data_IF_953487455947
#
_entry.id   IF_953487455947
#
_cell.length_a   1.000
_cell.length_b   1.000
_cell.length_c   1.000
_cell.angle_alpha   90.00
_cell.angle_beta   90.00
_cell.angle_gamma   90.00
#
_symmetry.space_group_name_H-M   'P 1'
#
loop_
_entity.id
_entity.type
_entity.pdbx_description
1 polymer ?
#
# COMPACT_ATOMS: atom_id res chain seq x y z
N UNK A 1 -24.07 -44.68 57.64
CA UNK A 1 -24.22 -43.43 57.89
C UNK A 1 -25.23 -42.13 56.64
N UNK A 2 -26.67 -42.79 56.52
CA UNK A 2 -27.81 -41.92 56.30
C UNK A 2 -27.10 -40.89 56.35
N UNK A 3 -27.23 -40.00 54.76
CA UNK A 3 -27.64 -38.02 55.04
C UNK A 3 -29.09 -38.18 55.27
N UNK A 4 -28.74 -36.90 55.91
CA UNK A 4 -29.89 -36.40 56.46
C UNK A 4 -30.63 -35.66 55.17
N UNK A 5 -32.25 -35.42 55.25
CA UNK A 5 -32.79 -34.78 54.10
C UNK A 5 -32.61 -33.22 54.21
N UNK A 6 -32.25 -32.71 52.77
CA UNK A 6 -32.76 -31.32 53.23
C UNK A 6 -33.72 -30.85 53.16
N UNK A 7 -33.88 -29.97 54.21
CA UNK A 7 -35.32 -29.09 54.03
C UNK A 7 -35.07 -28.31 52.94
N UNK A 8 -36.32 -28.19 52.48
CA UNK A 8 -36.44 -27.00 51.52
C UNK A 8 -36.86 -25.82 52.35
N UNK A 9 -35.77 -24.88 51.80
CA UNK A 9 -36.42 -23.42 52.21
C UNK A 9 -37.37 -23.05 51.82
N UNK A 10 -39.02 -23.07 51.91
CA UNK A 10 -40.07 -22.49 51.05
C UNK A 10 -39.25 -20.75 51.34
N UNK A 11 -39.25 -20.33 50.01
CA UNK A 11 -39.05 -18.71 49.50
C UNK A 11 -40.55 -18.54 50.36
N UNK A 12 -40.69 -17.41 51.28
CA UNK A 12 -41.57 -16.80 51.61
C UNK A 12 -42.28 -15.65 50.30
N UNK A 13 -43.43 -15.99 50.28
CA UNK A 13 -44.49 -15.18 49.32
C UNK A 13 -43.94 -13.70 49.71
N UNK A 14 -43.34 -13.29 48.83
CA UNK A 14 -43.49 -11.65 49.40
C UNK A 14 -44.54 -11.29 48.76
N UNK A 15 -45.88 -10.88 50.13
CA UNK A 15 -46.87 -10.41 49.97
C UNK A 15 -46.83 -8.61 49.59
N UNK A 16 -45.95 -8.76 48.79
CA UNK A 16 -46.14 -7.11 48.24
C UNK A 16 -47.21 -7.04 47.23
N UNK A 17 -48.35 -6.14 47.82
CA UNK A 17 -49.63 -6.48 46.99
C UNK A 17 -48.80 -5.22 45.83
N UNK A 18 -49.06 -5.95 44.69
CA UNK A 18 -48.15 -4.80 43.60
C UNK A 18 -49.63 -4.49 43.48
N UNK A 19 -49.08 -2.91 43.15
CA UNK A 19 -49.62 -1.49 42.41
C UNK A 19 -50.71 -1.43 42.06
N UNK A 20 -51.77 -1.05 41.93
CA UNK A 20 -52.88 -0.99 41.28
C UNK A 20 -52.23 -0.45 40.19
N UNK A 21 -51.99 0.31 40.07
CA UNK A 21 -50.93 1.14 38.88
C UNK A 21 -50.25 0.14 37.51
N UNK A 22 -49.40 -0.61 38.53
CA UNK A 22 -49.03 -1.80 37.32
C UNK A 22 -50.01 -2.29 37.16
N UNK A 23 -50.82 -2.98 37.39
CA UNK A 23 -51.78 -3.95 37.01
C UNK A 23 -52.93 -2.88 35.76
N UNK A 24 -53.13 -1.91 36.17
CA UNK A 24 -53.48 -0.90 34.80
C UNK A 24 -52.59 -0.87 33.42
N UNK A 25 -51.56 -0.57 33.80
CA UNK A 25 -50.30 -0.18 32.64
C UNK A 25 -50.24 -2.02 31.87
N UNK A 26 -50.10 -2.98 32.82
CA UNK A 26 -50.11 -4.16 31.99
C UNK A 26 -51.19 -4.84 31.47
N UNK A 27 -51.85 -4.65 31.85
CA UNK A 27 -53.71 -4.61 30.86
C UNK A 27 -53.94 -4.21 29.76
N UNK A 28 -53.45 -2.68 29.87
CA UNK A 28 -53.33 -1.60 28.68
C UNK A 28 -52.42 -2.02 27.75
N UNK A 29 -51.32 -2.68 28.21
CA UNK A 29 -50.20 -3.03 27.16
C UNK A 29 -50.39 -4.44 26.53
N UNK A 30 -51.23 -5.30 27.13
CA UNK A 30 -51.50 -6.62 26.89
C UNK A 30 -52.96 -6.10 25.58
N UNK A 31 -53.59 -5.54 26.05
CA UNK A 31 -54.86 -5.00 24.98
C UNK A 31 -54.45 -4.16 23.87
N UNK A 32 -53.26 -3.35 23.90
CA UNK A 32 -53.06 -3.16 22.70
C UNK A 32 -52.30 -3.98 21.98
N UNK A 33 -51.18 -4.88 22.55
CA UNK A 33 -50.75 -5.72 21.82
C UNK A 33 -52.24 -6.85 21.03
N UNK A 34 -53.11 -7.18 21.16
CA UNK A 34 -53.90 -7.70 21.11
C UNK A 34 -54.45 -7.12 20.00
N UNK A 35 -54.50 -5.39 20.11
CA UNK A 35 -55.76 -5.05 18.76
C UNK A 35 -54.14 -4.79 17.63
N UNK A 36 -52.81 -4.88 17.77
CA UNK A 36 -52.09 -4.90 17.10
C UNK A 36 -52.02 -6.19 16.18
N UNK A 37 -52.27 -7.08 16.74
CA UNK A 37 -52.24 -8.45 16.65
C UNK A 37 -53.47 -8.88 15.50
N UNK A 38 -54.66 -8.29 15.75
CA UNK A 38 -55.61 -8.70 15.30
C UNK A 38 -55.91 -7.52 13.49
N UNK A 39 -54.82 -6.44 14.28
CA UNK A 39 -55.14 -5.49 12.67
C UNK A 39 -53.74 -6.33 11.62
N UNK A 40 -52.66 -6.21 12.23
CA UNK A 40 -51.35 -6.97 11.44
C UNK A 40 -50.95 -8.02 11.71
N UNK A 41 -51.69 -9.23 12.42
CA UNK A 41 -51.09 -10.15 12.69
C UNK A 41 -51.52 -11.57 11.66
N UNK A 42 -52.62 -11.13 10.94
CA UNK A 42 -52.94 -11.95 9.96
C UNK A 42 -53.49 -13.38 10.26
N UNK A 43 -54.46 -12.91 11.25
CA UNK A 43 -54.52 -14.70 11.76
C UNK A 43 -53.52 -15.16 12.74
N UNK A 44 -52.25 -15.01 12.32
CA UNK A 44 -51.33 -15.79 13.21
C UNK A 44 -50.96 -15.36 14.81
N UNK A 45 -50.36 -16.62 15.22
CA UNK A 45 -50.00 -15.99 16.80
C UNK A 45 -48.62 -14.95 16.52
N UNK A 46 -48.25 -14.51 17.30
CA UNK A 46 -46.65 -13.33 17.28
C UNK A 46 -45.82 -14.67 18.01
N UNK A 47 -44.74 -15.03 16.71
CA UNK A 47 -43.75 -15.50 16.53
C UNK A 47 -42.85 -14.42 16.02
N UNK A 48 -41.43 -13.90 17.03
CA UNK A 48 -40.50 -13.12 16.86
C UNK A 48 -39.72 -13.69 15.19
N UNK A 49 -39.22 -14.78 15.04
CA UNK A 49 -38.49 -15.20 14.03
C UNK A 49 -39.33 -14.74 13.03
N UNK A 50 -40.18 -15.43 12.77
CA UNK A 50 -41.00 -15.29 11.97
C UNK A 50 -41.41 -13.33 11.56
N UNK A 51 -41.86 -13.10 12.19
CA UNK A 51 -42.23 -11.31 12.03
C UNK A 51 -40.57 -10.79 11.79
N UNK A 52 -39.63 -10.82 12.09
CA UNK A 52 -38.65 -10.80 11.33
C UNK A 52 -37.77 -11.08 10.19
N UNK A 53 -38.29 -12.27 10.28
CA UNK A 53 -38.02 -12.72 8.90
C UNK A 53 -39.00 -11.82 7.57
N UNK A 54 -40.10 -11.95 7.81
CA UNK A 54 -40.91 -11.26 7.06
C UNK A 54 -40.57 -9.35 6.94
N UNK A 55 -40.11 -8.80 7.69
CA UNK A 55 -40.14 -7.82 7.29
C UNK A 55 -38.41 -7.31 7.20
N UNK A 56 -37.74 -8.46 7.20
CA UNK A 56 -36.33 -8.06 6.38
C UNK A 56 -36.57 -8.73 4.54
N UNK A 57 -37.91 -9.86 4.35
CA UNK A 57 -37.79 -9.74 2.91
C UNK A 57 -38.58 -8.43 2.39
N UNK A 58 -39.37 -7.75 3.33
CA UNK A 58 -39.97 -6.33 2.50
C UNK A 58 -39.04 -5.60 2.56
N UNK A 59 -37.86 -5.38 3.25
CA UNK A 59 -36.76 -4.65 3.13
C UNK A 59 -35.95 -4.99 2.14
N UNK A 60 -35.75 -6.22 1.46
CA UNK A 60 -35.24 -6.42 0.60
C UNK A 60 -35.64 -5.97 -0.75
N UNK A 61 -36.86 -6.65 -0.61
CA UNK A 61 -38.05 -6.29 -1.98
C UNK A 61 -37.78 -4.86 -2.20
N UNK A 62 -37.99 -3.93 -1.21
CA UNK A 62 -38.64 -2.53 -1.25
C UNK A 62 -36.73 -1.84 -1.95
N UNK A 63 -35.59 -2.85 -1.44
CA UNK A 63 -34.55 -2.17 -2.25
C UNK A 63 -34.66 -2.68 -3.52
N UNK A 64 -34.99 -3.91 -3.92
CA UNK A 64 -34.94 -4.15 -5.30
C UNK A 64 -35.76 -3.80 -6.50
N UNK A 65 -36.95 -3.22 -5.53
CA UNK A 65 -38.24 -2.33 -6.22
C UNK A 65 -36.88 -0.76 -6.32
N UNK A 66 -35.94 -0.20 -5.51
CA UNK A 66 -35.71 1.09 -5.76
C UNK A 66 -34.79 0.94 -6.38
N UNK A 67 -34.06 0.28 -6.51
CA UNK A 67 -32.97 -0.04 -7.81
C UNK A 67 -33.46 -0.81 -9.54
N UNK A 68 -34.60 -1.28 -9.44
CA UNK A 68 -35.33 -1.08 -10.58
C UNK A 68 -35.83 0.12 -10.86
N UNK A 69 -36.46 0.78 -10.26
CA UNK A 69 -36.97 2.16 -10.67
C UNK A 69 -35.65 3.35 -10.72
N UNK A 70 -34.78 2.79 -10.36
CA UNK A 70 -33.69 3.72 -10.69
C UNK A 70 -32.95 3.50 -12.21
N UNK A 71 -33.38 2.25 -12.18
CA UNK A 71 -33.22 2.05 -13.78
C UNK A 71 -34.10 2.88 -14.92
N UNK A 72 -35.37 2.66 -14.22
CA UNK A 72 -36.08 3.59 -15.70
C UNK A 72 -35.85 4.98 -15.05
N UNK A 73 -35.32 5.61 -14.04
CA UNK A 73 -35.17 6.81 -13.88
C UNK A 73 -33.75 7.07 -15.09
N UNK A 74 -33.14 6.69 -15.10
CA UNK A 74 -31.70 6.71 -15.84
C UNK A 74 -32.46 6.45 -17.32
N UNK A 75 -33.41 5.58 -17.64
CA UNK A 75 -34.01 5.51 -19.37
C UNK A 75 -34.35 7.11 -19.24
N UNK A 76 -35.52 7.64 -18.37
CA UNK A 76 -35.79 8.80 -18.55
C UNK A 76 -35.30 9.78 -18.67
N UNK A 77 -33.94 10.28 -17.56
CA UNK A 77 -32.88 11.15 -17.95
C UNK A 77 -32.40 11.12 -19.10
N UNK A 78 -32.24 10.20 -19.85
CA UNK A 78 -31.17 9.68 -21.00
C UNK A 78 -31.44 10.21 -22.53
N UNK A 79 -33.67 10.29 -21.82
CA UNK A 79 -34.57 10.47 -23.22
C UNK A 79 -35.15 11.12 -23.16
N UNK A 80 -35.02 12.15 -21.90
CA UNK A 80 -35.74 13.39 -21.93
C UNK A 80 -34.68 14.65 -21.87
N UNK A 81 -35.12 15.69 -22.26
CA UNK A 81 -34.76 17.19 -22.45
C UNK A 81 -34.49 17.40 -20.29
N UNK A 82 -33.48 17.94 -20.03
CA UNK A 82 -33.13 18.59 -18.54
C UNK A 82 -34.21 18.34 -18.01
N UNK A 83 -34.76 19.83 -18.10
CA UNK A 83 -35.93 20.85 -17.73
C UNK A 83 -37.64 19.79 -17.48
N UNK A 84 -37.49 18.98 -19.14
CA UNK A 84 -38.23 18.14 -19.05
C UNK A 84 -38.32 17.03 -17.77
N UNK A 85 -37.49 16.37 -17.65
CA UNK A 85 -36.96 15.22 -16.61
C UNK A 85 -37.11 15.84 -15.24
N UNK A 86 -37.14 16.89 -15.01
CA UNK A 86 -37.45 17.78 -13.50
C UNK A 86 -38.87 17.36 -13.38
N UNK A 87 -39.32 18.26 -14.51
CA UNK A 87 -41.04 18.20 -14.47
C UNK A 87 -41.34 17.14 -14.09
N UNK A 88 -41.38 15.84 -14.94
CA UNK A 88 -41.85 14.49 -14.85
C UNK A 88 -41.47 13.97 -13.23
N UNK A 89 -40.10 14.32 -12.68
CA UNK A 89 -39.97 13.98 -11.03
C UNK A 89 -40.80 14.42 -10.21
N UNK A 90 -41.09 15.90 -10.52
CA UNK A 90 -42.01 16.42 -9.92
C UNK A 90 -43.58 16.60 -9.64
N UNK A 91 -44.27 16.20 -11.00
CA UNK A 91 -45.49 16.04 -11.14
C UNK A 91 -45.73 15.12 -10.89
N UNK A 92 -44.84 13.72 -11.81
CA UNK A 92 -45.61 12.75 -12.43
C UNK A 92 -44.84 11.84 -11.61
N UNK A 93 -44.41 11.45 -10.59
CA UNK A 93 -43.52 10.75 -9.81
C UNK A 93 -43.54 11.14 -8.44
N UNK A 94 -43.29 12.54 -8.10
CA UNK A 94 -43.45 13.14 -6.95
C UNK A 94 -42.27 11.99 -6.37
N UNK A 95 -40.79 12.89 -6.78
CA UNK A 95 -39.85 12.25 -6.46
C UNK A 95 -38.99 13.24 -6.21
N UNK A 96 -38.04 14.11 -5.48
CA UNK A 96 -37.29 14.94 -5.21
C UNK A 96 -35.84 14.37 -6.38
N UNK A 97 -35.46 15.58 -6.90
CA UNK A 97 -34.31 14.99 -8.12
C UNK A 97 -32.74 14.46 -6.94
N UNK A 98 -33.16 15.07 -6.06
CA UNK A 98 -31.61 14.31 -5.15
C UNK A 98 -31.62 12.78 -4.70
N UNK A 99 -32.97 12.32 -4.56
CA UNK A 99 -33.36 11.25 -4.49
C UNK A 99 -33.69 10.72 -5.54
N UNK A 100 -33.95 10.77 -6.80
CA UNK A 100 -33.63 10.52 -7.84
C UNK A 100 -32.21 10.06 -8.60
N UNK A 101 -31.52 11.18 -8.07
CA UNK A 101 -30.10 10.83 -8.61
C UNK A 101 -29.14 9.67 -7.62
N UNK A 102 -29.85 9.91 -6.38
CA UNK A 102 -29.06 8.45 -5.26
C UNK A 102 -29.68 6.79 -5.93
N UNK A 103 -30.85 7.34 -6.49
CA UNK A 103 -31.70 5.86 -7.26
C UNK A 103 -30.74 5.31 -8.22
N UNK A 104 -30.66 6.26 -9.04
CA UNK A 104 -29.90 5.97 -10.57
C UNK A 104 -28.60 5.77 -10.26
N UNK A 105 -27.91 6.44 -9.25
CA UNK A 105 -26.78 5.85 -8.99
C UNK A 105 -26.51 4.99 -8.22
N UNK A 106 -26.79 4.36 -7.37
CA UNK A 106 -27.54 3.11 -6.88
C UNK A 106 -27.82 1.52 -7.71
N UNK A 107 -28.80 2.40 -8.82
CA UNK A 107 -28.83 0.85 -9.62
C UNK A 107 -27.55 0.64 -10.65
N UNK A 108 -26.99 1.71 -11.09
CA UNK A 108 -25.83 1.55 -11.67
C UNK A 108 -24.43 0.51 -11.22
N UNK A 109 -24.56 0.93 -10.10
CA UNK A 109 -23.54 0.79 -8.95
C UNK A 109 -23.51 -1.11 -8.36
N UNK A 110 -25.27 -1.31 -8.61
CA UNK A 110 -25.26 -2.88 -7.92
C UNK A 110 -26.08 -3.11 -8.63
N UNK A 111 -26.66 -3.54 -9.45
CA UNK A 111 -26.91 -3.73 -10.80
C UNK A 111 -26.12 -4.41 -12.34
N UNK A 112 -25.03 -2.92 -12.36
CA UNK A 112 -24.11 -2.89 -13.51
C UNK A 112 -25.06 -2.79 -15.04
N UNK A 113 -24.91 -3.56 -15.92
CA UNK A 113 -25.36 -3.24 -17.58
C UNK A 113 -25.77 -4.84 -17.34
N UNK A 114 -26.70 -4.58 -18.80
CA UNK A 114 -27.03 -6.09 -19.27
C UNK A 114 -26.36 -7.09 -19.58
N UNK A 115 -25.01 -6.21 -20.08
CA UNK A 115 -23.98 -6.84 -21.04
C UNK A 115 -22.96 -7.48 -19.60
N UNK A 116 -22.65 -7.31 -18.20
CA UNK A 116 -22.18 -7.50 -17.45
C UNK A 116 -22.94 -7.38 -16.56
N UNK A 117 -23.88 -8.48 -15.65
CA UNK A 117 -24.39 -8.49 -14.69
C UNK A 117 -23.68 -8.19 -13.54
N UNK A 118 -24.19 -7.00 -12.52
CA UNK A 118 -23.17 -7.06 -11.46
C UNK A 118 -23.55 -8.05 -10.41
N UNK A 119 -22.51 -8.53 -10.11
CA UNK A 119 -22.26 -9.96 -8.88
C UNK A 119 -23.15 -9.10 -7.60
N UNK A 120 -22.75 -7.58 -7.01
CA UNK A 120 -23.35 -6.60 -6.03
C UNK A 120 -24.99 -6.85 -6.43
N UNK A 121 -25.61 -7.22 -6.99
CA UNK A 121 -27.19 -7.11 -7.12
C UNK A 121 -27.68 -8.34 -6.01
N UNK A 122 -26.45 -9.36 -5.60
CA UNK A 122 -26.92 -9.99 -4.01
C UNK A 122 -26.98 -9.60 -3.12
N UNK A 123 -26.46 -8.06 -2.82
CA UNK A 123 -26.34 -6.85 -1.95
C UNK A 123 -27.84 -6.17 -1.41
N UNK A 124 -28.41 -6.53 -2.46
CA UNK A 124 -30.00 -6.15 -2.30
C UNK A 124 -30.89 -6.44 -0.57
N UNK A 125 -30.49 -7.56 -0.73
CA UNK A 125 -30.41 -8.72 1.07
C UNK A 125 -30.53 -7.38 1.77
N UNK A 126 -29.59 -6.74 2.11
CA UNK A 126 -29.36 -5.29 3.18
C UNK A 126 -30.09 -4.49 3.32
N UNK A 127 -31.15 -4.18 2.24
CA UNK A 127 -32.19 -3.41 2.02
C UNK A 127 -31.69 -1.84 1.78
N UNK A 128 -32.12 -1.01 1.20
CA UNK A 128 -31.97 0.18 0.58
C UNK A 128 -31.23 1.05 1.33
N UNK A 129 -31.13 1.37 2.71
CA UNK A 129 -30.49 2.18 3.73
C UNK A 129 -29.15 1.89 3.85
N UNK A 130 -28.94 0.44 3.36
CA UNK A 130 -27.06 -0.29 3.98
C UNK A 130 -27.05 0.03 2.65
N UNK A 131 -27.49 -0.18 1.14
CA UNK A 131 -27.03 0.28 0.31
C UNK A 131 -26.43 1.70 -0.34
N UNK A 132 -27.07 2.57 0.61
CA UNK A 132 -26.67 3.72 0.21
C UNK A 132 -25.42 4.49 0.87
N UNK A 133 -25.11 3.26 2.35
CA UNK A 133 -24.10 3.82 2.72
C UNK A 133 -22.86 2.98 2.47
N UNK A 134 -23.34 1.78 1.54
CA UNK A 134 -22.00 0.86 0.94
C UNK A 134 -21.97 1.80 -0.29
N UNK A 135 -22.48 3.10 -0.97
CA UNK A 135 -22.30 3.05 -2.22
C UNK A 135 -20.54 4.44 -2.43
N UNK A 136 -20.44 4.38 -0.46
CA UNK A 136 -19.00 4.94 -0.40
C UNK A 136 -17.88 4.37 -1.23
N UNK A 137 -17.81 2.89 -1.03
CA UNK A 137 -16.89 2.28 -1.06
C UNK A 137 -16.43 2.42 -2.42
N UNK A 138 -15.67 1.62 -2.80
CA UNK A 138 -15.25 1.03 -4.80
C UNK A 138 -15.70 -0.22 -5.09
N UNK A 139 -15.49 -0.33 -6.23
CA UNK A 139 -16.22 -1.58 -6.83
C UNK A 139 -15.71 -2.61 -6.76
N UNK A 140 -14.40 -2.85 -6.35
CA UNK A 140 -13.38 -3.74 -5.92
C UNK A 140 -14.06 -4.40 -4.81
N UNK A 141 -13.99 -3.37 -3.31
CA UNK A 141 -14.41 -3.48 -1.87
C UNK A 141 -16.00 -4.15 -2.19
N UNK A 142 -17.12 -3.59 -2.99
CA UNK A 142 -18.13 -3.62 -2.81
C UNK A 142 -18.40 -5.69 -3.59
N UNK A 143 -17.01 -5.89 -4.69
CA UNK A 143 -17.02 -7.47 -5.22
C UNK A 143 -16.56 -8.06 -4.50
N UNK A 144 -15.81 -7.82 -3.70
CA UNK A 144 -15.31 -8.91 -2.51
C UNK A 144 -16.15 -9.07 -1.56
N UNK A 145 -17.02 -8.04 -0.80
CA UNK A 145 -18.19 -8.07 -0.21
C UNK A 145 -19.41 -8.71 -0.86
N UNK A 146 -19.68 -9.06 -1.83
CA UNK A 146 -19.90 -9.95 -2.47
C UNK A 146 -19.93 -11.42 -2.98
N UNK A 147 -19.07 -11.81 -2.30
CA UNK A 147 -17.92 -13.26 -3.43
C UNK A 147 -18.02 -13.39 -1.68
N UNK A 148 -18.58 -12.93 -0.60
CA UNK A 148 -18.09 -13.45 0.99
C UNK A 148 -17.01 -13.26 1.59
N UNK A 149 -16.34 -11.84 1.10
CA UNK A 149 -14.63 -11.29 1.89
C UNK A 149 -15.78 -10.12 2.88
N UNK A 150 -15.09 -9.65 3.16
CA UNK A 150 -15.11 -8.26 4.75
C UNK A 150 -14.74 -6.97 3.93
N UNK A 151 -15.39 -5.96 4.28
CA UNK A 151 -15.54 -4.63 4.25
C UNK A 151 -15.55 -3.93 5.72
N UNK A 152 -14.96 -3.11 5.88
CA UNK A 152 -14.18 -2.34 7.58
C UNK A 152 -14.51 -3.67 8.22
N UNK A 153 -13.41 -4.97 7.81
CA UNK A 153 -13.82 -5.92 8.79
C UNK A 153 -14.61 -6.48 8.89
N UNK A 154 -16.26 -6.12 8.16
CA UNK A 154 -17.54 -6.92 8.36
C UNK A 154 -17.03 -7.92 7.31
N UNK A 155 -17.75 -9.47 7.43
CA UNK A 155 -18.77 -10.27 6.60
C UNK A 155 -20.12 -9.37 6.16
N UNK A 156 -20.60 -9.60 4.60
CA UNK A 156 -21.87 -9.75 4.64
C UNK A 156 -22.88 -10.01 5.80
N UNK A 157 -23.02 -10.87 6.07
CA UNK A 157 -24.11 -11.55 7.24
C UNK A 157 -23.27 -10.56 8.59
N UNK A 158 -22.25 -9.58 8.78
CA UNK A 158 -22.18 -9.26 10.27
C UNK A 158 -23.05 -7.95 9.65
N UNK A 159 -22.93 -7.36 8.71
CA UNK A 159 -23.29 -6.05 7.64
C UNK A 159 -25.03 -6.35 7.98
N UNK A 160 -25.40 -7.34 7.58
CA UNK A 160 -27.01 -7.45 7.61
C UNK A 160 -27.19 -7.94 9.32
N UNK A 161 -26.69 -8.49 10.05
CA UNK A 161 -26.87 -8.07 11.46
C UNK A 161 -26.85 -6.54 12.57
N UNK A 162 -26.02 -5.53 11.54
CA UNK A 162 -25.81 -4.27 12.24
C UNK A 162 -26.47 -3.47 11.80
N UNK A 163 -26.97 -2.18 12.59
CA UNK A 163 -27.31 -1.21 12.31
C UNK A 163 -26.98 -0.36 11.34
N UNK A 164 -27.87 0.19 10.35
CA UNK A 164 -26.88 1.24 9.31
C UNK A 164 -26.22 2.10 10.15
N UNK A 165 -26.62 2.61 11.50
CA UNK A 165 -25.61 3.22 12.25
C UNK A 165 -24.14 3.13 12.59
N UNK A 166 -24.49 1.50 13.13
CA UNK A 166 -23.01 1.21 12.92
C UNK A 166 -21.82 0.79 11.56
N UNK A 167 -22.96 0.13 10.75
CA UNK A 167 -22.45 0.03 9.23
C UNK A 167 -21.43 1.77 8.87
N UNK A 168 -22.17 2.84 9.09
CA UNK A 168 -22.11 4.31 8.95
C UNK A 168 -20.55 4.48 9.37
N UNK A 169 -20.62 4.10 11.04
CA UNK A 169 -19.42 3.81 11.84
C UNK A 169 -18.33 3.69 11.23
N UNK A 170 -18.31 2.19 11.11
CA UNK A 170 -17.15 1.01 10.69
C UNK A 170 -16.69 1.44 9.26
N UNK A 171 -17.94 2.11 8.54
CA UNK A 171 -16.94 2.83 7.26
C UNK A 171 -16.06 4.26 7.44
N UNK A 172 -16.55 4.38 8.20
CA UNK A 172 -16.12 5.98 8.56
C UNK A 172 -14.49 5.90 9.27
N UNK A 173 -14.84 4.73 10.34
CA UNK A 173 -13.40 4.75 11.04
C UNK A 173 -12.26 3.67 10.18
N UNK A 174 -12.52 2.94 9.41
CA UNK A 174 -11.77 2.47 8.30
C UNK A 174 -11.36 3.32 7.24
N UNK A 175 -11.80 4.29 7.10
CA UNK A 175 -11.28 5.64 6.33
C UNK A 175 -10.75 6.61 6.73
N UNK A 176 -10.84 6.56 8.04
CA UNK A 176 -10.21 7.20 8.48
C UNK A 176 -8.46 6.93 8.99
N UNK A 177 -8.71 5.57 9.67
CA UNK A 177 -7.45 4.51 9.53
C UNK A 177 -6.43 4.57 7.88
N UNK A 178 -7.07 4.36 7.17
CA UNK A 178 -6.75 4.43 5.96
C UNK A 178 -5.87 5.80 5.34
N UNK A 179 -6.46 6.81 5.78
CA UNK A 179 -6.00 7.99 5.67
C UNK A 179 -4.65 7.88 6.95
N UNK A 180 -4.91 7.93 7.69
CA UNK A 180 -3.79 8.07 9.11
C UNK A 180 -2.77 7.41 8.68
N UNK A 181 -2.79 6.06 8.28
CA UNK A 181 -1.78 5.23 7.52
C UNK A 181 -0.69 5.83 6.63
N UNK A 182 -1.82 6.54 5.58
CA UNK A 182 -1.22 6.88 4.51
C UNK A 182 -0.42 8.12 4.66
N UNK A 183 -0.84 9.15 5.91
CA UNK A 183 -0.78 10.24 6.25
C UNK A 183 1.14 9.82 6.82
N UNK A 184 1.06 9.13 7.79
CA UNK A 184 2.04 8.78 8.38
C UNK A 184 3.27 8.14 7.76
N UNK A 185 2.54 7.15 6.76
CA UNK A 185 3.51 6.23 5.58
C UNK A 185 4.46 7.25 4.62
N UNK A 186 3.61 8.53 4.43
CA UNK A 186 3.66 9.92 3.30
C UNK A 186 5.59 10.88 4.49
N UNK A 187 4.53 11.14 5.60
CA UNK A 187 5.71 11.41 6.51
C UNK A 187 7.04 10.95 7.18
N UNK A 188 7.01 9.25 7.29
CA UNK A 188 7.89 8.38 6.79
C UNK A 188 9.00 8.23 5.64
N UNK A 189 8.38 8.57 4.57
CA UNK A 189 8.64 8.97 3.50
C UNK A 189 9.49 10.09 3.56
N UNK A 190 9.04 11.04 3.72
CA UNK A 190 9.77 12.62 3.43
C UNK A 190 10.90 12.34 4.94
N UNK A 191 10.48 11.89 5.82
CA UNK A 191 11.61 11.37 7.14
C UNK A 191 12.82 11.15 6.44
N UNK A 192 13.08 9.84 5.56
CA UNK A 192 13.51 8.61 5.28
C UNK A 192 14.56 9.79 3.91
N UNK A 193 13.35 10.17 2.85
CA UNK A 193 14.55 11.23 2.23
C UNK A 193 15.09 12.39 2.50
N UNK A 194 15.06 13.23 3.92
CA UNK A 194 15.51 14.06 4.29
C UNK A 194 16.81 13.97 5.06
N UNK A 195 16.47 12.28 5.73
CA UNK A 195 17.60 11.52 6.10
C UNK A 195 18.69 11.18 5.33
N UNK A 196 18.03 10.64 3.85
CA UNK A 196 19.38 10.19 3.00
C UNK A 196 20.18 11.78 2.71
N UNK A 197 19.03 12.97 2.28
CA UNK A 197 19.94 13.71 1.84
C UNK A 197 20.87 14.75 2.59
N UNK A 198 21.02 14.43 4.18
CA UNK A 198 21.40 15.09 5.09
C UNK A 198 22.65 14.15 5.83
N UNK A 199 22.39 12.50 6.21
CA UNK A 199 22.99 11.90 6.87
C UNK A 199 24.02 10.89 5.59
N UNK A 200 23.71 10.83 4.41
CA UNK A 200 23.99 10.35 3.04
C UNK A 200 24.14 11.36 2.43
N UNK A 201 24.94 12.54 2.56
CA UNK A 201 25.66 13.18 1.62
C UNK A 201 26.89 12.63 1.16
N UNK A 202 26.31 11.84 -0.35
CA UNK A 202 27.49 10.97 -1.11
C UNK A 202 28.49 11.96 -1.20
N UNK A 203 29.60 11.71 -0.45
CA UNK A 203 30.66 11.47 -0.85
C UNK A 203 30.56 10.96 -2.35
N UNK A 204 30.44 12.09 -3.58
CA UNK A 204 30.44 11.90 -4.66
C UNK A 204 31.77 10.90 -4.95
N UNK A 205 31.45 9.85 -5.29
CA UNK A 205 32.68 8.84 -5.50
C UNK A 205 33.40 9.56 -6.43
N UNK A 206 32.84 9.42 -7.35
CA UNK A 206 34.05 10.20 -8.60
C UNK A 206 34.75 11.69 -8.09
N UNK A 207 34.40 12.51 -7.25
CA UNK A 207 35.52 13.45 -6.66
C UNK A 207 36.06 12.85 -5.74
N UNK A 208 35.92 11.16 -4.81
CA UNK A 208 36.95 11.18 -4.31
C UNK A 208 38.13 10.50 -4.52
N UNK A 209 37.45 9.95 -5.97
CA UNK A 209 38.37 9.23 -6.79
C UNK A 209 39.74 10.03 -7.34
N UNK A 210 38.76 11.47 -8.13
CA UNK A 210 39.62 12.37 -8.62
C UNK A 210 40.79 12.87 -7.80
N UNK A 211 40.25 12.96 -6.10
CA UNK A 211 41.06 13.82 -5.07
C UNK A 211 42.15 12.66 -5.04
N UNK A 212 41.98 11.61 -5.17
CA UNK A 212 42.83 10.34 -4.84
C UNK A 212 44.17 10.78 -6.22
N UNK A 213 43.42 10.47 -7.25
CA UNK A 213 44.37 11.21 -8.62
C UNK A 213 45.42 12.16 -8.46
N UNK A 214 44.44 12.91 -7.86
CA UNK A 214 45.30 14.46 -7.72
C UNK A 214 46.66 14.23 -6.80
N UNK A 215 46.30 13.63 -5.58
CA UNK A 215 47.16 13.47 -4.83
C UNK A 215 48.00 12.75 -5.20
N UNK A 216 48.10 11.78 -6.33
CA UNK A 216 48.81 10.96 -6.24
C UNK A 216 49.98 11.07 -7.51
N UNK A 217 49.04 11.96 -8.52
CA UNK A 217 50.36 12.59 -9.59
C UNK A 217 51.00 13.45 -9.08
N UNK A 218 50.79 14.37 -8.77
CA UNK A 218 51.47 15.49 -7.81
C UNK A 218 52.69 14.80 -7.07
N UNK A 219 52.56 14.06 -6.03
CA UNK A 219 53.93 13.48 -5.39
C UNK A 219 54.69 12.38 -6.83
N UNK A 220 54.14 11.70 -7.57
CA UNK A 220 54.30 11.20 -8.80
C UNK A 220 55.63 11.64 -9.40
N UNK A 221 54.76 12.82 -9.63
CA UNK A 221 55.35 14.06 -10.94
C UNK A 221 56.89 14.54 -9.84
N UNK A 222 56.95 14.75 -8.53
CA UNK A 222 57.81 14.65 -7.84
C UNK A 222 59.02 14.35 -7.95
N UNK A 223 58.74 12.63 -7.49
CA UNK A 223 59.57 11.97 -7.39
C UNK A 223 59.91 11.15 -8.80
N UNK A 224 59.37 11.81 -9.92
CA UNK A 224 59.64 11.52 -11.41
C UNK A 224 61.17 12.56 -11.62
N UNK A 225 60.69 14.06 -11.45
CA UNK A 225 61.54 14.98 -11.16
C UNK A 225 63.16 14.94 -10.86
N UNK A 226 62.94 14.21 -9.29
CA UNK A 226 63.96 13.81 -8.24
C UNK A 226 64.73 13.06 -8.90
N UNK A 227 64.30 11.74 -9.72
CA UNK A 227 64.97 11.25 -10.31
C UNK A 227 65.64 11.00 -11.59
N UNK A 228 65.25 12.02 -12.66
CA UNK A 228 65.46 12.33 -13.73
C UNK A 228 66.74 13.69 -13.45
N UNK A 229 66.51 14.27 -12.71
CA UNK A 229 67.70 15.39 -11.85
C UNK A 229 68.98 14.15 -11.38
N UNK A 230 68.87 13.47 -10.44
CA UNK A 230 69.76 12.71 -9.37
C UNK A 230 70.51 11.80 -10.35
N UNK A 231 69.83 10.44 -11.04
CA UNK A 231 70.33 9.46 -12.03
C UNK A 231 71.39 9.40 -13.30
N UNK A 232 70.68 10.73 -14.13
CA UNK A 232 71.92 11.46 -15.09
C UNK A 232 73.01 12.45 -14.58
N UNK A 233 72.86 13.15 -13.33
CA UNK A 233 73.43 13.66 -12.62
C UNK A 233 74.88 12.77 -12.05
N UNK A 234 74.55 11.80 -11.83
CA UNK A 234 75.57 10.54 -10.96
C UNK A 234 76.02 9.91 -12.73
N UNK A 235 75.25 9.29 -13.00
CA UNK A 235 75.90 8.96 -14.54
C UNK A 235 77.00 9.55 -14.73
N UNK A 236 76.82 11.25 -15.34
CA UNK A 236 77.54 11.92 -15.93
C UNK A 236 78.94 11.70 -15.15
N UNK A 237 79.06 12.31 -14.05
CA UNK A 237 80.11 12.37 -13.12
C UNK A 237 80.81 10.70 -12.77
N UNK A 238 80.48 9.75 -13.21
CA UNK A 238 81.06 8.74 -13.19
C UNK A 238 81.58 8.63 -14.95
N UNK A 239 80.96 9.46 -15.79
CA UNK A 239 81.42 9.40 -17.21
C UNK A 239 83.25 10.01 -17.19
N UNK A 240 82.93 11.59 -16.85
CA UNK A 240 84.05 12.61 -15.93
C UNK A 240 85.07 11.81 -15.63
N UNK A 241 84.83 10.35 -14.35
CA UNK A 241 86.10 10.07 -14.14
C UNK A 241 86.62 8.39 -14.79
N UNK A 242 85.76 8.03 -15.76
CA UNK A 242 85.76 7.29 -16.82
C UNK A 242 87.15 7.97 -17.98
N UNK A 243 86.22 9.48 -18.34
CA UNK A 243 87.52 10.03 -19.08
C UNK A 243 88.89 10.15 -18.40
N UNK A 244 88.99 10.34 -16.86
CA UNK A 244 90.23 10.79 -16.33
C UNK A 244 91.06 9.46 -15.93
N UNK A 245 90.21 8.48 -15.30
CA UNK A 245 91.14 7.32 -15.21
C UNK A 245 91.11 6.24 -16.01
N UNK A 246 90.20 5.97 -17.14
CA UNK A 246 90.49 5.31 -17.65
C UNK A 246 89.52 3.81 -17.19
N UNK A 247 88.76 3.59 -16.14
CA UNK A 247 87.79 2.84 -15.39
C UNK A 247 86.60 2.67 -15.91
N UNK A 248 86.36 1.97 -16.42
CA UNK A 248 85.16 1.73 -16.71
C UNK A 248 84.16 1.53 -15.73
N UNK A 249 82.40 1.90 -15.48
CA UNK A 249 81.65 2.09 -14.47
C UNK A 249 80.33 1.49 -15.27
N UNK A 250 80.71 0.97 -16.47
CA UNK A 250 79.11 0.65 -17.37
C UNK A 250 78.29 -0.29 -16.56
N UNK A 251 79.11 -1.30 -15.94
CA UNK A 251 78.71 -2.75 -14.95
C UNK A 251 77.37 -2.05 -13.64
N UNK A 252 77.98 -1.13 -13.14
CA UNK A 252 77.41 -0.32 -12.26
C UNK A 252 76.22 0.45 -12.58
N UNK A 253 76.47 1.10 -13.74
CA UNK A 253 75.23 2.21 -14.18
C UNK A 253 74.23 1.27 -14.94
N UNK A 254 74.40 -0.35 -15.53
CA UNK A 254 73.74 -1.05 -16.22
C UNK A 254 72.53 -1.56 -14.89
N UNK A 255 73.53 -1.98 -14.28
CA UNK A 255 73.09 -2.65 -12.67
C UNK A 255 71.70 -1.41 -11.96
N UNK A 256 72.25 -0.27 -11.83
CA UNK A 256 71.77 0.51 -11.21
C UNK A 256 70.03 0.79 -12.24
N UNK A 257 70.15 0.57 -13.71
CA UNK A 257 68.88 0.65 -14.36
C UNK A 257 68.21 -0.80 -14.51
N UNK A 258 68.81 -1.67 -14.70
CA UNK A 258 68.43 -3.00 -14.21
C UNK A 258 67.58 -3.29 -12.82
N UNK A 259 68.07 -2.56 -11.94
CA UNK A 259 66.92 -3.14 -10.73
C UNK A 259 66.11 -2.13 -10.88
N UNK A 260 65.90 -0.96 -11.42
CA UNK A 260 64.75 0.07 -11.51
C UNK A 260 64.03 -0.82 -12.42
N UNK A 261 64.14 -1.13 -13.91
CA UNK A 261 63.56 -1.62 -14.26
C UNK A 261 62.80 -3.03 -13.92
N UNK A 262 63.36 -3.84 -12.92
CA UNK A 262 62.41 -4.74 -12.33
C UNK A 262 61.57 -4.35 -11.20
N UNK A 263 61.51 -2.94 -10.51
CA UNK A 263 60.48 -2.83 -10.02
C UNK A 263 59.31 -2.44 -10.57
N UNK A 264 60.03 -1.75 -11.99
CA UNK A 264 58.58 -1.09 -12.85
C UNK A 264 57.92 -2.82 -13.15
N UNK A 265 58.63 -3.51 -13.79
CA UNK A 265 57.95 -4.89 -14.08
C UNK A 265 57.14 -5.56 -13.08
N UNK A 266 57.48 -6.14 -11.90
CA UNK A 266 57.01 -6.11 -10.45
C UNK A 266 55.53 -5.25 -10.14
N UNK A 267 55.49 -4.24 -10.33
CA UNK A 267 54.44 -3.31 -10.19
C UNK A 267 53.04 -3.48 -11.47
N UNK A 268 53.69 -3.87 -13.03
CA UNK A 268 52.90 -4.45 -14.14
C UNK A 268 52.31 -5.34 -13.70
N UNK A 269 53.15 -6.01 -13.18
CA UNK A 269 52.91 -7.44 -12.78
C UNK A 269 51.47 -7.68 -11.98
N UNK A 270 51.57 -6.93 -11.22
CA UNK A 270 50.88 -6.87 -9.88
C UNK A 270 49.17 -6.31 -10.15
N UNK A 271 49.34 -5.56 -11.06
CA UNK A 271 48.30 -5.05 -11.46
C UNK A 271 47.45 -5.13 -12.95
N UNK A 272 48.31 -6.17 -13.23
CA UNK A 272 48.22 -6.67 -14.88
C UNK A 272 48.09 -5.88 -15.94
N UNK A 273 49.41 -4.77 -15.89
CA UNK A 273 49.30 -3.67 -16.53
C UNK A 273 50.13 -3.68 -17.83
N UNK A 274 49.88 -3.65 -19.05
CA UNK A 274 50.11 -4.21 -20.05
C UNK A 274 51.99 -3.02 -20.64
N UNK A 275 52.83 -3.59 -21.48
CA UNK A 275 53.85 -2.81 -22.13
C UNK A 275 53.21 -2.18 -23.07
N UNK A 276 53.32 -0.70 -22.77
CA UNK A 276 52.58 -0.24 -24.07
C UNK A 276 54.17 0.66 -24.99
N UNK A 277 54.26 0.52 -25.77
CA UNK A 277 55.69 1.17 -26.83
C UNK A 277 54.99 2.69 -27.03
N UNK A 278 53.90 3.02 -26.74
CA UNK A 278 53.10 4.58 -26.93
C UNK A 278 52.13 4.81 -26.67
N UNK A 279 52.22 5.89 -25.65
CA UNK A 279 51.06 6.09 -24.66
C UNK A 279 49.74 6.18 -25.27
N UNK A 280 49.02 5.47 -24.66
CA UNK A 280 47.15 5.52 -24.34
C UNK A 280 46.93 6.52 -24.02
N UNK A 281 46.35 7.16 -24.67
CA UNK A 281 45.61 8.67 -24.15
C UNK A 281 44.30 8.55 -24.43
N UNK A 282 43.24 7.44 -24.74
CA UNK A 282 42.11 7.13 -24.91
C UNK A 282 41.23 7.15 -24.09
N UNK A 283 41.69 6.78 -22.40
CA UNK A 283 41.16 7.16 -21.23
C UNK A 283 40.72 8.77 -20.55
N UNK A 284 41.27 9.68 -21.54
CA UNK A 284 41.13 11.21 -21.49
C UNK A 284 40.41 12.08 -22.68
N UNK A 285 40.48 11.39 -23.69
CA UNK A 285 39.13 11.34 -24.38
C UNK A 285 37.72 12.90 -23.77
N UNK A 286 37.33 13.11 -23.96
CA UNK A 286 35.55 13.59 -23.08
C UNK A 286 34.86 12.34 -23.98
N UNK A 287 33.86 12.36 -23.09
CA UNK A 287 32.88 11.33 -23.23
C UNK A 287 32.85 11.30 -24.95
N UNK A 288 33.29 9.42 -25.21
CA UNK A 288 32.81 9.21 -26.66
C UNK A 288 31.69 8.89 -26.51
N UNK A 289 30.75 8.73 -28.04
CA UNK A 289 29.69 8.55 -27.99
C UNK A 289 29.43 6.87 -27.78
N UNK A 290 30.59 6.12 -27.66
CA UNK A 290 30.15 5.39 -26.81
C UNK A 290 29.47 5.24 -25.40
N UNK A 291 30.06 6.02 -24.49
CA UNK A 291 29.55 6.57 -23.50
C UNK A 291 28.11 6.75 -23.18
N UNK A 292 27.97 7.84 -24.61
CA UNK A 292 26.08 7.68 -24.26
C UNK A 292 25.79 6.67 -24.57
N UNK A 293 26.08 5.74 -25.28
CA UNK A 293 25.26 4.07 -25.44
C UNK A 293 25.95 3.56 -24.32
N UNK A 294 26.55 3.29 -23.31
CA UNK A 294 26.53 2.66 -22.13
C UNK A 294 25.40 2.52 -21.39
N UNK A 295 24.24 1.27 -21.56
CA UNK A 295 23.73 0.90 -20.70
C UNK A 295 24.10 0.06 -19.48
N UNK A 296 23.87 0.85 -18.18
CA UNK A 296 23.91 0.43 -17.05
C UNK A 296 23.94 -1.13 -17.11
N UNK A 297 24.09 -1.96 -17.03
CA UNK A 297 23.67 -3.41 -16.54
C UNK A 297 22.36 -3.60 -15.24
N UNK A 298 21.58 -4.22 -16.02
CA UNK A 298 20.83 -4.37 -14.76
C UNK A 298 21.25 -5.10 -13.81
N UNK A 299 21.24 -4.39 -12.65
CA UNK A 299 21.88 -5.22 -11.05
C UNK A 299 20.46 -6.27 -10.13
N UNK A 300 21.35 -6.99 -10.89
CA UNK A 300 20.30 -8.51 -10.61
C UNK A 300 19.95 -7.58 -8.39
N UNK A 301 19.23 -7.79 -8.45
CA UNK A 301 18.51 -7.04 -6.94
C UNK A 301 18.50 -8.72 -6.35
N UNK A 302 19.33 -9.35 -5.60
CA UNK A 302 19.09 -10.31 -4.91
C UNK A 302 18.27 -9.83 -3.55
N UNK A 303 17.23 -10.09 -3.73
CA UNK A 303 16.33 -10.25 -3.27
C UNK A 303 16.44 -11.89 -2.18
N UNK A 304 17.24 -11.70 -1.43
CA UNK A 304 17.15 -12.79 -0.25
C UNK A 304 15.99 -13.02 0.48
N UNK A 305 14.65 -13.74 -0.24
CA UNK A 305 13.75 -14.35 -0.05
C UNK A 305 14.67 -15.35 1.50
N UNK A 306 14.14 -15.04 2.78
CA UNK A 306 14.49 -15.75 3.49
C UNK A 306 13.10 -16.82 3.82
N UNK A 307 13.69 -17.56 3.26
CA UNK A 307 12.86 -19.01 3.35
C UNK A 307 12.77 -19.39 4.99
N UNK A 308 12.16 -18.94 6.01
CA UNK A 308 11.71 -19.65 7.49
C UNK A 308 10.93 -21.06 6.98
N UNK A 309 12.02 -22.22 7.06
CA UNK A 309 11.77 -23.27 6.93
C UNK A 309 11.86 -23.38 8.72
N UNK A 310 10.87 -23.63 9.48
CA UNK A 310 10.52 -24.58 10.82
C UNK A 310 10.15 -25.42 9.86
N UNK A 311 10.58 -26.94 10.24
CA UNK A 311 9.98 -27.94 10.99
C UNK A 311 11.05 -28.72 11.49
N UNK A 312 11.56 -29.31 12.45
CA UNK A 312 11.99 -30.02 13.68
C UNK A 312 10.22 -30.79 13.65
N UNK A 313 10.62 -31.82 13.90
CA UNK A 313 9.44 -32.84 14.56
C UNK A 313 7.77 -33.38 13.77
#
# INVERSE_FOLDING_TARGET
MARKPTKLQTVDTLDGVVPDSLHSDFNDINHHRMVIMEQFGEGLPYDRNRIVHEARFYMAQSAEAMLEAGKRLVILKENEPHGEFLAILESELNIEARVARRMMQASIKFLGSESEPSKRSTLSVLGKAKLYELMVLDDEDLDSLADGGTVAGATLDDVDRMSVRELRRALRESREDLTASRKLNAEKSNEINELKETRFRTVDPDAAIHKLITDFCEEHEKALRTFIGTLPDFFQRLEDDYNTRGVSHMGLMSGLLHDIEREIASVRAQFDIPEIAEPDTSWNNGSSEDDENFRMPDLKTTTRSLESNNDDL
#
